data_IF_026683264099
#
_entry.id   IF_026683264099
#
_cell.length_a   1.000
_cell.length_b   1.000
_cell.length_c   1.000
_cell.angle_alpha   90.00
_cell.angle_beta   90.00
_cell.angle_gamma   90.00
#
_symmetry.space_group_name_H-M   'P 1'
#
loop_
_entity.id
_entity.type
_entity.pdbx_description
1 polymer ?
#
# COMPACT_ATOMS: atom_id res chain seq x y z
N UNK A 1 -4.72 22.58 62.92
CA UNK A 1 -5.02 23.62 62.11
C UNK A 1 -4.63 24.07 60.83
N UNK A 2 -2.62 23.26 60.50
CA UNK A 2 -2.08 23.40 59.38
C UNK A 2 -2.52 22.30 58.43
N UNK A 3 -2.51 20.87 58.69
CA UNK A 3 -2.44 19.81 58.15
C UNK A 3 -3.69 19.67 56.89
N UNK A 4 -5.18 20.65 56.97
CA UNK A 4 -5.94 19.97 56.13
C UNK A 4 -5.81 20.90 54.99
N UNK A 5 -5.76 22.08 55.11
CA UNK A 5 -5.39 23.06 54.21
C UNK A 5 -4.08 22.24 53.33
N UNK A 6 -2.86 21.91 53.78
CA UNK A 6 -1.66 21.55 53.22
C UNK A 6 -2.25 20.02 51.88
N UNK A 7 -3.32 19.40 52.66
CA UNK A 7 -3.92 18.57 52.11
C UNK A 7 -4.57 18.70 50.89
N UNK A 8 -5.33 19.83 50.31
CA UNK A 8 -6.20 20.10 49.55
C UNK A 8 -5.05 20.85 49.08
N UNK A 9 -3.72 21.51 49.49
CA UNK A 9 -3.45 22.02 48.11
C UNK A 9 -2.41 20.84 47.49
N UNK A 10 -1.93 19.75 47.82
CA UNK A 10 -1.62 18.80 48.00
C UNK A 10 -2.29 18.01 46.46
N UNK A 11 -3.52 17.73 46.60
CA UNK A 11 -4.31 17.41 46.03
C UNK A 11 -4.51 18.15 44.60
N UNK A 12 -4.53 20.02 44.70
CA UNK A 12 -4.48 20.48 43.57
C UNK A 12 -3.03 20.45 43.03
N UNK A 13 -1.98 20.55 43.19
CA UNK A 13 -0.95 20.37 42.65
C UNK A 13 -0.95 18.55 41.90
N UNK A 14 -1.60 17.98 42.38
CA UNK A 14 -1.83 16.52 41.97
C UNK A 14 -2.48 15.96 40.69
N UNK A 15 -3.73 17.18 41.16
CA UNK A 15 -4.63 17.61 39.63
C UNK A 15 -4.07 18.49 38.51
N UNK A 16 -3.00 19.31 38.90
CA UNK A 16 -2.66 19.93 37.81
C UNK A 16 -1.58 18.83 37.17
N UNK A 17 -0.69 18.35 37.74
CA UNK A 17 0.20 17.15 37.43
C UNK A 17 -0.65 16.25 36.35
N UNK A 18 -1.46 15.73 36.67
CA UNK A 18 -2.48 14.68 35.96
C UNK A 18 -3.33 15.63 34.94
N UNK A 19 -3.49 16.78 34.32
CA UNK A 19 -4.05 17.61 32.95
C UNK A 19 -2.84 17.70 32.79
N UNK A 20 -1.73 18.19 33.18
CA UNK A 20 -0.43 18.16 32.35
C UNK A 20 -0.20 16.84 31.37
N UNK A 21 -0.19 15.75 32.33
CA UNK A 21 -0.18 14.28 31.62
C UNK A 21 -1.43 13.93 30.69
N UNK A 22 -2.62 14.45 30.91
CA UNK A 22 -3.48 14.27 30.18
C UNK A 22 -3.35 14.72 28.71
N UNK A 23 -2.86 16.12 28.49
CA UNK A 23 -2.55 17.14 27.71
C UNK A 23 -1.71 16.32 26.84
N UNK A 24 -0.39 15.86 27.41
CA UNK A 24 0.40 15.36 27.03
C UNK A 24 0.18 13.83 26.06
N UNK A 25 -1.10 12.93 26.67
CA UNK A 25 -1.44 12.09 26.11
C UNK A 25 -2.36 12.29 24.68
N UNK A 26 -2.78 13.70 24.64
CA UNK A 26 -3.83 14.06 23.37
C UNK A 26 -2.79 14.42 22.71
N UNK A 27 -1.54 15.02 23.07
CA UNK A 27 -0.55 15.53 21.73
C UNK A 27 0.03 14.02 20.85
N UNK A 28 0.27 12.74 21.95
CA UNK A 28 0.95 11.88 21.61
C UNK A 28 -0.19 10.91 20.71
N UNK A 29 -1.93 10.93 21.10
CA UNK A 29 -3.19 10.50 20.02
C UNK A 29 -2.93 11.25 19.02
N UNK A 30 -2.92 12.59 18.55
CA UNK A 30 -2.56 13.51 17.79
C UNK A 30 -1.25 13.28 16.45
N UNK A 31 -0.31 12.77 17.20
CA UNK A 31 0.58 12.40 16.67
C UNK A 31 0.49 10.64 15.89
N UNK A 32 -0.63 10.12 16.82
CA UNK A 32 -0.64 8.33 15.96
C UNK A 32 -1.57 8.60 15.07
N UNK A 33 -2.30 9.83 15.07
CA UNK A 33 -4.01 9.97 13.77
C UNK A 33 -2.72 10.40 12.77
N UNK A 34 -1.62 11.50 13.06
CA UNK A 34 -1.28 11.89 11.62
C UNK A 34 -0.27 10.58 11.12
N UNK A 35 0.78 9.94 11.27
CA UNK A 35 1.00 8.87 11.35
C UNK A 35 0.22 7.22 10.66
N UNK A 36 -1.34 7.42 10.81
CA UNK A 36 -2.31 6.99 10.51
C UNK A 36 -2.35 7.44 9.16
N UNK A 37 -2.79 8.39 9.22
CA UNK A 37 -3.31 9.27 7.84
C UNK A 37 -2.23 9.01 6.24
N UNK A 38 -1.00 8.94 6.80
CA UNK A 38 0.72 8.84 6.24
C UNK A 38 0.66 7.84 6.08
N UNK A 39 0.29 6.23 6.60
CA UNK A 39 0.31 4.90 6.40
C UNK A 39 -0.88 4.65 5.33
N UNK A 40 -2.22 5.50 5.23
CA UNK A 40 -3.45 5.40 4.53
C UNK A 40 -3.11 6.02 3.21
N UNK A 41 -2.13 7.36 3.32
CA UNK A 41 -2.04 7.85 2.09
C UNK A 41 -0.73 7.20 1.02
N UNK A 42 -0.07 6.13 2.07
CA UNK A 42 1.04 5.31 1.30
C UNK A 42 0.49 4.20 0.85
N UNK A 43 -0.54 3.44 1.06
CA UNK A 43 -1.22 2.67 0.76
C UNK A 43 -2.30 2.89 -0.19
N UNK A 44 -2.89 3.79 -0.67
CA UNK A 44 -3.59 4.41 -1.85
C UNK A 44 -2.85 5.06 -2.74
N UNK A 45 -1.51 5.30 -2.59
CA UNK A 45 -0.20 5.31 -4.07
C UNK A 45 0.26 4.37 -4.35
N UNK A 46 0.25 3.30 -3.68
CA UNK A 46 0.69 1.83 -4.27
C UNK A 46 -0.45 0.95 -5.02
N UNK A 47 -1.82 1.26 -4.40
CA UNK A 47 -2.58 0.81 -4.98
C UNK A 47 -2.91 1.45 -6.30
N UNK A 48 -2.76 2.93 -6.54
CA UNK A 48 -2.95 3.92 -7.74
C UNK A 48 -1.95 3.05 -8.61
N UNK A 49 -0.59 2.84 -8.29
CA UNK A 49 0.38 2.55 -9.14
C UNK A 49 0.33 1.11 -9.58
N UNK A 50 -0.27 0.18 -8.95
CA UNK A 50 -0.58 -1.09 -8.73
C UNK A 50 -1.68 -0.94 -10.52
N UNK A 51 -2.73 -0.42 -10.50
CA UNK A 51 -3.70 0.10 -11.23
C UNK A 51 -3.01 0.16 -12.52
N UNK A 52 -2.11 1.20 -12.57
CA UNK A 52 -1.00 1.66 -13.81
C UNK A 52 -0.63 0.41 -14.68
N UNK A 53 0.30 -0.36 -13.76
CA UNK A 53 1.45 -1.21 -14.28
C UNK A 53 -0.05 -2.90 -14.62
N UNK A 54 -1.04 -3.12 -13.62
CA UNK A 54 -2.18 -4.01 -14.24
C UNK A 54 -2.39 -3.50 -15.79
N UNK A 55 -2.79 -2.18 -16.05
CA UNK A 55 -3.09 -2.03 -17.85
C UNK A 55 -1.66 -2.27 -18.41
N UNK A 56 -0.76 -1.90 -18.27
CA UNK A 56 0.05 -2.26 -19.10
C UNK A 56 0.60 -3.48 -19.09
N UNK A 57 0.70 -4.36 -17.57
CA UNK A 57 0.96 -5.66 -18.12
C UNK A 57 -0.61 -6.57 -18.31
N UNK A 58 -1.58 -6.12 -19.11
CA UNK A 58 -2.98 -6.46 -19.32
C UNK A 58 -2.67 -6.02 -21.38
N UNK A 59 -1.82 -4.97 -21.42
CA UNK A 59 -1.76 -4.74 -22.91
C UNK A 59 -0.15 -5.45 -23.25
N UNK A 60 1.02 -6.33 -22.32
CA UNK A 60 2.09 -6.68 -22.80
C UNK A 60 1.32 -8.19 -23.39
N UNK A 61 0.25 -8.85 -22.19
CA UNK A 61 -0.14 -10.63 -22.89
C UNK A 61 -1.23 -9.76 -24.56
N UNK A 62 -1.85 -8.99 -24.54
CA UNK A 62 -2.44 -8.76 -25.66
C UNK A 62 -1.29 -8.73 -27.05
N UNK A 63 -0.50 -8.15 -26.83
CA UNK A 63 0.82 -8.28 -27.90
C UNK A 63 1.44 -9.45 -27.84
N UNK A 64 1.58 -9.68 -26.85
CA UNK A 64 2.14 -11.32 -26.83
C UNK A 64 1.15 -12.47 -27.82
N UNK A 65 0.40 -12.35 -27.48
CA UNK A 65 -0.90 -13.24 -28.23
C UNK A 65 -1.04 -12.54 -29.75
N UNK A 66 -0.67 -11.40 -30.06
CA UNK A 66 -0.94 -10.74 -31.23
C UNK A 66 0.27 -11.20 -32.34
N UNK A 67 1.36 -11.30 -31.30
CA UNK A 67 2.84 -12.17 -31.92
C UNK A 67 2.31 -12.76 -32.23
N UNK A 68 2.32 -13.92 -31.30
CA UNK A 68 2.27 -15.66 -32.05
C UNK A 68 1.22 -15.97 -32.59
N UNK A 69 -0.26 -14.95 -33.20
CA UNK A 69 -0.89 -15.48 -34.12
C UNK A 69 0.08 -14.93 -35.02
N UNK A 70 1.07 -14.04 -35.26
CA UNK A 70 1.95 -13.11 -36.41
C UNK A 70 3.18 -14.19 -36.76
N UNK A 71 3.38 -15.03 -35.44
CA UNK A 71 4.09 -15.97 -35.61
C UNK A 71 3.49 -17.46 -36.77
N UNK A 72 2.53 -18.04 -36.63
CA UNK A 72 1.52 -18.94 -36.72
C UNK A 72 1.26 -18.11 -38.27
N UNK A 73 0.69 -17.47 -38.91
CA UNK A 73 0.47 -16.84 -40.00
C UNK A 73 1.79 -16.81 -41.07
N UNK A 74 3.07 -16.79 -40.84
CA UNK A 74 4.31 -16.52 -41.03
C UNK A 74 4.79 -18.06 -41.29
N UNK A 75 4.58 -18.83 -40.40
CA UNK A 75 5.21 -20.60 -41.15
C UNK A 75 3.98 -20.73 -41.73
N UNK A 76 2.95 -20.67 -42.02
CA UNK A 76 1.62 -20.97 -42.53
C UNK A 76 2.15 -20.23 -44.08
N UNK A 77 2.88 -19.73 -44.46
CA UNK A 77 3.04 -18.68 -45.39
C UNK A 77 4.43 -19.28 -45.77
N UNK A 78 5.44 -19.40 -45.14
CA UNK A 78 6.66 -20.25 -45.31
C UNK A 78 6.54 -21.77 -45.64
N UNK A 79 5.83 -22.73 -44.87
CA UNK A 79 5.09 -24.04 -45.57
C UNK A 79 4.54 -23.75 -47.00
N UNK A 80 3.31 -22.51 -47.01
CA UNK A 80 2.84 -22.40 -48.37
C UNK A 80 4.06 -22.23 -49.85
N UNK A 81 5.01 -21.50 -49.62
CA UNK A 81 6.35 -21.16 -49.62
C UNK A 81 6.78 -22.59 -50.46
N UNK A 82 7.31 -23.12 -50.03
CA UNK A 82 8.13 -24.87 -49.17
C UNK A 82 7.62 -25.58 -50.24
N UNK A 83 6.02 -25.42 -50.46
CA UNK A 83 5.11 -26.35 -51.13
C UNK A 83 5.09 -26.17 -52.34
N UNK A 84 5.04 -24.35 -52.84
CA UNK A 84 5.20 -23.75 -54.40
C UNK A 84 6.25 -24.31 -54.86
N UNK A 85 7.64 -24.21 -53.77
CA UNK A 85 8.96 -24.47 -54.80
C UNK A 85 9.34 -25.82 -55.15
N UNK A 86 8.88 -26.83 -54.10
CA UNK A 86 8.94 -28.26 -54.28
C UNK A 86 7.62 -28.58 -55.56
N UNK A 87 6.74 -28.06 -55.88
CA UNK A 87 5.65 -28.37 -57.10
C UNK A 87 6.22 -28.18 -58.47
N UNK A 88 7.20 -26.66 -58.21
CA UNK A 88 7.90 -26.11 -59.59
C UNK A 88 9.33 -26.06 -59.13
N UNK A 89 10.17 -27.13 -59.50
CA UNK A 89 11.52 -26.60 -59.14
C UNK A 89 12.56 -26.16 -60.10
N UNK A 90 11.81 -26.61 -61.15
CA UNK A 90 12.43 -25.87 -62.30
C UNK A 90 12.33 -24.78 -62.92
N UNK A 91 11.51 -23.73 -62.05
CA UNK A 91 11.23 -22.53 -62.63
C UNK A 91 12.43 -21.57 -61.60
N UNK A 92 12.24 -20.90 -62.01
CA UNK A 92 13.86 -19.50 -61.53
C UNK A 92 13.59 -19.42 -60.64
N UNK A 93 12.00 -19.33 -60.49
CA UNK A 93 11.66 -18.85 -58.76
C UNK A 93 11.87 -19.25 -57.81
N UNK A 94 12.27 -21.21 -57.73
CA UNK A 94 12.37 -21.75 -56.99
C UNK A 94 13.35 -21.52 -55.37
N UNK A 95 14.16 -20.96 -55.58
CA UNK A 95 15.44 -20.69 -54.68
C UNK A 95 14.62 -19.03 -54.10
N UNK A 96 13.88 -17.88 -54.55
CA UNK A 96 13.55 -16.87 -54.41
C UNK A 96 12.81 -17.57 -53.33
N UNK A 97 11.39 -18.51 -53.55
CA UNK A 97 10.23 -18.64 -52.82
C UNK A 97 10.88 -19.91 -51.28
N UNK A 98 12.46 -20.73 -51.36
CA UNK A 98 12.92 -20.99 -50.16
C UNK A 98 13.52 -20.14 -49.38
N UNK A 99 14.02 -18.81 -49.79
CA UNK A 99 14.63 -18.11 -49.19
C UNK A 99 13.46 -17.04 -48.50
N UNK A 100 12.52 -17.05 -48.82
CA UNK A 100 11.75 -16.37 -48.38
C UNK A 100 10.92 -17.09 -47.25
N UNK A 101 10.71 -18.61 -47.79
CA UNK A 101 10.27 -19.08 -46.54
C UNK A 101 11.16 -19.31 -44.88
N UNK A 102 12.67 -19.50 -45.61
CA UNK A 102 13.71 -19.01 -44.51
C UNK A 102 13.30 -17.81 -43.90
N UNK A 103 13.48 -16.87 -44.28
CA UNK A 103 13.11 -15.21 -43.59
C UNK A 103 12.12 -15.36 -42.84
N UNK A 104 10.58 -15.81 -43.71
CA UNK A 104 9.37 -16.17 -42.66
C UNK A 104 9.47 -16.60 -41.18
N UNK A 105 10.06 -18.15 -41.63
CA UNK A 105 10.53 -18.96 -40.39
C UNK A 105 11.44 -17.82 -39.13
N UNK A 106 12.73 -17.39 -39.94
CA UNK A 106 13.16 -16.51 -38.60
C UNK A 106 12.53 -15.57 -38.05
N UNK A 107 11.32 -14.68 -38.57
CA UNK A 107 10.71 -13.73 -38.61
C UNK A 107 9.80 -14.29 -37.24
N UNK A 108 9.09 -15.69 -37.74
CA UNK A 108 8.15 -16.21 -36.89
C UNK A 108 9.17 -16.68 -35.29
N UNK A 109 10.03 -17.22 -35.49
CA UNK A 109 10.82 -17.31 -34.28
C UNK A 109 11.37 -16.31 -33.61
N UNK A 110 11.23 -14.92 -33.87
CA UNK A 110 11.27 -13.58 -33.34
C UNK A 110 10.15 -13.23 -32.52
N UNK A 111 9.25 -13.28 -33.34
CA UNK A 111 8.07 -13.33 -32.82
C UNK A 111 7.15 -14.09 -31.45
N UNK A 112 7.98 -14.96 -32.04
CA UNK A 112 7.59 -15.80 -30.76
C UNK A 112 8.68 -15.28 -29.55
N UNK A 113 9.84 -15.64 -29.54
CA UNK A 113 10.93 -15.24 -28.62
C UNK A 113 10.40 -13.74 -27.85
N UNK A 114 9.91 -13.06 -28.72
CA UNK A 114 9.14 -11.42 -27.90
C UNK A 114 8.18 -11.92 -27.33
N UNK A 115 6.86 -12.85 -27.72
CA UNK A 115 5.85 -12.88 -26.75
C UNK A 115 6.41 -13.66 -25.91
N UNK A 116 7.11 -14.81 -26.21
CA UNK A 116 8.20 -15.18 -24.58
C UNK A 116 8.58 -14.15 -23.86
N UNK A 117 9.18 -13.14 -23.76
CA UNK A 117 9.56 -11.79 -23.03
C UNK A 117 8.30 -11.16 -22.50
N UNK A 118 7.52 -10.73 -23.22
CA UNK A 118 6.38 -10.34 -22.64
C UNK A 118 5.38 -10.77 -21.57
N UNK A 119 5.46 -12.49 -21.76
CA UNK A 119 5.02 -13.41 -20.64
C UNK A 119 5.61 -13.54 -19.63
N UNK A 120 7.13 -13.46 -19.43
CA UNK A 120 8.14 -13.21 -18.59
C UNK A 120 8.08 -11.86 -17.74
N UNK A 121 7.81 -10.97 -18.43
CA UNK A 121 7.56 -9.42 -17.66
C UNK A 121 6.40 -9.46 -16.96
N UNK A 122 5.36 -10.16 -17.49
CA UNK A 122 4.05 -10.24 -17.03
C UNK A 122 3.89 -11.17 -15.81
N UNK A 123 4.87 -12.14 -15.71
CA UNK A 123 4.76 -12.93 -14.49
C UNK A 123 5.56 -12.15 -13.46
N UNK A 124 6.60 -11.53 -14.06
CA UNK A 124 7.19 -10.22 -13.03
C UNK A 124 6.67 -9.41 -12.26
N UNK A 125 5.64 -9.00 -13.14
CA UNK A 125 4.78 -8.18 -12.43
C UNK A 125 3.46 -8.23 -11.62
N UNK A 126 3.50 -9.63 -11.78
CA UNK A 126 2.85 -10.40 -11.05
C UNK A 126 2.93 -10.74 -9.25
N UNK A 127 4.38 -11.29 -8.95
CA UNK A 127 4.95 -11.09 -8.19
C UNK A 127 5.12 -9.71 -7.71
N UNK A 128 5.50 -8.59 -7.88
CA UNK A 128 5.77 -7.35 -7.58
C UNK A 128 4.42 -7.09 -7.00
N UNK A 129 3.01 -7.78 -7.85
CA UNK A 129 1.92 -7.20 -7.37
C UNK A 129 1.69 -8.00 -5.94
N UNK A 130 1.93 -9.05 -6.10
CA UNK A 130 1.81 -9.40 -4.89
C UNK A 130 2.42 -9.14 -4.07
N UNK A 131 3.53 -8.54 -4.06
CA UNK A 131 4.12 -7.71 -2.38
C UNK A 131 4.11 -6.48 -1.98
N UNK A 132 3.64 -5.88 -2.94
CA UNK A 132 2.64 -4.38 -3.14
C UNK A 132 1.11 -4.48 -2.33
N UNK A 133 0.21 -5.62 -2.35
CA UNK A 133 -0.63 -5.78 -2.02
C UNK A 133 -0.62 -5.73 -0.70
N UNK A 134 0.50 -6.91 -0.13
CA UNK A 134 0.94 -7.29 1.30
C UNK A 134 1.26 -6.04 1.79
N UNK A 135 1.80 -5.24 0.92
CA UNK A 135 2.76 -3.81 2.14
C UNK A 135 1.38 -3.23 2.53
N UNK A 136 0.57 -2.88 1.44
CA UNK A 136 -0.81 -1.73 1.55
C UNK A 136 -1.32 -2.65 2.46
N UNK A 137 -2.07 -3.35 2.60
CA UNK A 137 -2.85 -4.27 3.41
C UNK A 137 -1.79 -4.47 5.12
N UNK A 138 -0.66 -4.46 5.64
CA UNK A 138 -0.01 -3.73 6.49
C UNK A 138 -0.36 -2.57 7.01
N UNK A 139 0.25 -2.00 6.11
CA UNK A 139 -0.03 -0.34 5.67
C UNK A 139 -1.38 0.03 6.99
N UNK A 140 -2.63 -0.33 6.54
CA UNK A 140 -3.90 -0.04 6.48
C UNK A 140 -3.88 -0.53 8.11
N UNK A 141 -3.38 -1.91 8.36
CA UNK A 141 -3.56 -2.47 9.58
C UNK A 141 -2.72 -2.10 10.63
N UNK A 142 -1.31 -1.34 10.20
CA UNK A 142 -1.15 -0.68 11.35
C UNK A 142 -1.36 0.89 11.82
N UNK A 143 -2.34 2.01 10.86
CA UNK A 143 -2.97 2.73 10.84
C UNK A 143 -4.23 2.43 11.70
N UNK A 144 -4.54 1.65 11.37
CA UNK A 144 -6.01 0.92 12.38
C UNK A 144 -5.75 0.88 14.30
N UNK A 145 -4.22 0.13 13.69
CA UNK A 145 -4.13 0.28 15.32
C UNK A 145 -3.66 1.50 15.77
N UNK A 146 -2.48 2.35 14.94
CA UNK A 146 -2.58 3.67 15.72
C UNK A 146 -3.47 4.66 16.29
N UNK A 147 -4.95 4.21 15.04
CA UNK A 147 -5.79 5.07 15.60
C UNK A 147 -6.53 4.32 16.59
N UNK A 148 -6.20 3.36 17.37
CA UNK A 148 -7.24 2.21 18.28
C UNK A 148 -6.05 2.82 19.48
N UNK A 149 -5.07 3.09 19.14
CA UNK A 149 -3.75 3.40 20.36
C UNK A 149 -4.09 4.50 21.04
N UNK A 150 -4.33 5.53 19.50
CA UNK A 150 -4.90 7.01 19.77
C UNK A 150 -6.28 6.87 20.45
N UNK A 151 -6.82 6.61 20.22
CA UNK A 151 -8.52 6.57 21.16
C UNK A 151 -8.29 6.25 22.75
N UNK A 152 -7.26 5.30 22.34
CA UNK A 152 -7.15 4.76 24.32
C UNK A 152 -6.43 5.83 24.71
N UNK A 153 -5.21 6.52 24.25
CA UNK A 153 -4.65 8.02 24.75
C UNK A 153 -6.25 8.99 25.02
N UNK A 154 -6.65 9.20 24.51
CA UNK A 154 -7.39 10.45 24.93
C UNK A 154 -8.77 9.84 25.94
N UNK A 155 -9.31 8.72 26.24
CA UNK A 155 -10.12 8.41 26.46
C UNK A 155 -9.28 7.74 28.47
N UNK A 156 -8.06 7.74 28.50
CA UNK A 156 -7.12 7.97 29.65
C UNK A 156 -6.93 9.04 29.98
N UNK A 157 -6.90 10.35 29.04
CA UNK A 157 -6.83 11.72 29.03
C UNK A 157 -8.29 12.43 29.58
N UNK A 158 -9.02 11.60 29.48
CA UNK A 158 -10.45 11.69 29.65
C UNK A 158 -10.78 11.53 31.16
N UNK A 159 -10.59 10.51 31.20
CA UNK A 159 -10.71 9.63 32.77
C UNK A 159 -9.31 10.61 33.96
N UNK A 160 -8.40 11.17 33.65
CA UNK A 160 -7.63 11.99 34.24
C UNK A 160 -8.27 13.03 34.60
N UNK A 161 -8.90 13.42 33.69
CA UNK A 161 -9.33 14.98 33.51
C UNK A 161 -10.59 15.05 34.44
N UNK A 162 -11.42 13.83 34.48
CA UNK A 162 -12.24 13.55 35.50
C UNK A 162 -12.17 13.14 37.10
N UNK A 163 -10.84 12.73 37.37
CA UNK A 163 -10.21 12.72 38.39
C UNK A 163 -9.42 14.18 39.00
N UNK A 164 -8.88 14.73 38.16
CA UNK A 164 -8.69 16.33 38.44
C UNK A 164 -9.16 16.93 38.95
N UNK A 165 -10.81 16.92 37.99
CA UNK A 165 -11.94 17.54 38.67
C UNK A 165 -12.46 17.15 40.69
N UNK A 166 -12.89 15.85 40.11
CA UNK A 166 -12.85 15.18 41.71
C UNK A 166 -11.60 15.82 42.84
N UNK A 167 -10.87 15.65 42.47
CA UNK A 167 -9.40 15.95 43.37
C UNK A 167 -9.66 17.59 43.83
N UNK A 168 -10.06 18.41 42.82
CA UNK A 168 -10.05 19.81 42.88
C UNK A 168 -11.86 19.98 44.31
N UNK A 169 -12.60 19.74 43.53
CA UNK A 169 -13.68 20.08 44.22
C UNK A 169 -13.32 18.96 46.10
N UNK A 170 -12.78 17.85 46.06
CA UNK A 170 -12.65 17.35 47.44
C UNK A 170 -11.59 18.30 47.82
N UNK A 171 -10.56 19.31 47.39
CA UNK A 171 -9.45 20.14 48.02
C UNK A 171 -10.68 21.51 48.50
N UNK A 172 -11.25 21.85 47.51
CA UNK A 172 -12.60 22.62 48.10
C UNK A 172 -13.29 22.54 49.37
N UNK A 173 -13.33 21.57 49.23
CA UNK A 173 -14.39 20.97 50.48
C UNK A 173 -13.76 21.01 51.93
N UNK A 174 -12.59 20.09 51.66
CA UNK A 174 -11.84 19.83 52.90
C UNK A 174 -11.33 22.13 53.17
N UNK A 175 -10.78 23.09 51.84
CA UNK A 175 -10.82 23.89 52.73
C UNK A 175 -11.54 24.57 53.41
N UNK A 176 -12.91 24.60 52.86
CA UNK A 176 -14.13 25.02 53.35
C UNK A 176 -14.63 24.61 54.83
N UNK A 177 -13.94 23.44 55.52
CA UNK A 177 -14.16 22.97 56.63
C UNK A 177 -13.32 23.23 57.02
N UNK A 178 -12.37 24.06 57.18
CA UNK A 178 -11.08 24.38 57.81
C UNK A 178 -11.45 25.66 58.54
N UNK A 179 -12.14 26.26 59.64
CA UNK A 179 -12.43 27.95 59.84
C UNK A 179 -10.88 28.71 59.69
N UNK A 180 -11.47 30.16 59.73
CA UNK A 180 -10.18 30.93 59.60
C UNK A 180 -9.19 30.74 60.89
N UNK A 181 -8.06 31.38 61.51
CA UNK A 181 -7.47 31.48 62.18
C UNK A 181 -8.18 33.00 63.17
N UNK A 182 -8.61 32.69 64.53
CA UNK A 182 -9.00 33.54 64.95
C UNK A 182 -7.32 34.24 66.01
#
# INVERSE_FOLDING_TARGET
MGRLSAHGDDRDRAATTRDDEATARDRLAGTRDDAALARDETAEIRDSHDKLERTSARDALRDAEQRDRSAEARDVAAAAREKAATDEPESGRWQTLLNRAQADREAAMADRAAAAADRAAFHTYLDRLGIQQRAAARDRRDAAQDRDSAQADRDAARDDRTASSADREQASVERAMTPPPE
#
